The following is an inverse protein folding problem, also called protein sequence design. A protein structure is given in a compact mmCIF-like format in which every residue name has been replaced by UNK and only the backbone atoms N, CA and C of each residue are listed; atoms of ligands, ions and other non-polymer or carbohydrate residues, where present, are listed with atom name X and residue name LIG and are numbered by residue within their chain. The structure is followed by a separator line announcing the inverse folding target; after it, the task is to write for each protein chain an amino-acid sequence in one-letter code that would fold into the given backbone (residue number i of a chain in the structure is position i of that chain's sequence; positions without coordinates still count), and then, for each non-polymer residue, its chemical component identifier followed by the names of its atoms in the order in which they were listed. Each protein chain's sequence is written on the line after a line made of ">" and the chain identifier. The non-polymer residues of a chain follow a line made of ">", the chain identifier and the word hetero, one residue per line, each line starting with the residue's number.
data_IF_112543636942
#
_entry.id   IF_112543636942
#
_cell.length_a   1.000
_cell.length_b   1.000
_cell.length_c   1.000
_cell.angle_alpha   90.00
_cell.angle_beta   90.00
_cell.angle_gamma   90.00
#
_symmetry.space_group_name_H-M   'P 1'
#
loop_
_entity.id
_entity.type
_entity.pdbx_description
1 polymer ?
#
# COMPACT_ATOMS: atom_id res chain seq x y z
N UNK A 1 -4.45 9.33 18.57
CA UNK A 1 -4.89 8.22 17.27
C UNK A 1 -3.10 7.75 16.81
N UNK A 2 -3.63 6.93 16.81
CA UNK A 2 -1.89 5.86 16.53
C UNK A 2 -1.83 5.71 15.05
N UNK A 3 -0.77 6.22 14.46
CA UNK A 3 -0.33 6.08 12.94
C UNK A 3 0.68 4.45 12.60
N UNK A 4 -0.26 3.87 11.99
CA UNK A 4 0.24 2.09 11.58
C UNK A 4 0.80 2.50 10.21
N UNK A 5 2.60 1.86 10.04
CA UNK A 5 3.11 2.08 8.82
C UNK A 5 2.54 0.80 8.41
N UNK A 6 1.77 0.63 7.58
CA UNK A 6 1.34 -1.07 7.14
C UNK A 6 1.70 -1.34 5.65
N UNK A 7 2.44 -2.54 5.26
CA UNK A 7 2.97 -2.55 4.12
C UNK A 7 2.19 -3.78 3.57
N UNK A 8 1.38 -3.75 2.84
CA UNK A 8 0.10 -4.06 1.52
C UNK A 8 1.07 -5.45 0.46
N UNK A 9 1.25 -6.54 0.35
CA UNK A 9 2.18 -6.95 -0.88
C UNK A 9 0.85 -7.21 -1.47
N UNK A 10 1.49 -7.27 -3.06
CA UNK A 10 0.55 -7.61 -3.80
C UNK A 10 1.16 -8.06 -5.29
N UNK A 11 0.41 -9.04 -6.32
CA UNK A 11 0.92 -9.58 -6.91
C UNK A 11 -0.01 -9.09 -8.52
N UNK A 12 0.90 -8.57 -9.96
CA UNK A 12 0.24 -8.43 -10.86
C UNK A 12 0.30 -9.75 -11.09
N UNK A 13 -1.11 -10.18 -11.85
CA UNK A 13 -1.34 -11.36 -12.39
C UNK A 13 -0.74 -11.63 -14.07
N UNK A 14 -1.54 -9.77 -14.56
CA UNK A 14 -1.29 -9.25 -16.26
C UNK A 14 -0.12 -8.53 -15.55
N UNK A 15 0.76 -8.58 -16.98
CA UNK A 15 1.84 -7.40 -17.57
C UNK A 15 1.01 -6.13 -17.09
N UNK A 16 1.55 -5.43 -15.96
CA UNK A 16 0.59 -4.15 -16.18
C UNK A 16 2.13 -3.29 -16.17
N UNK A 17 1.51 -2.45 -17.56
CA UNK A 17 2.47 -1.76 -18.09
C UNK A 17 2.76 -0.45 -17.59
N UNK A 18 3.77 0.11 -17.27
CA UNK A 18 4.45 1.44 -16.84
C UNK A 18 3.44 2.61 -16.47
N UNK A 19 2.58 2.60 -17.29
CA UNK A 19 1.09 3.60 -17.31
C UNK A 19 0.56 3.22 -15.86
N UNK A 20 0.09 2.42 -15.31
CA UNK A 20 -0.60 2.12 -14.42
C UNK A 20 -0.18 1.84 -13.38
N UNK A 21 1.36 1.71 -13.40
CA UNK A 21 2.31 1.20 -12.12
C UNK A 21 2.43 3.16 -11.47
N UNK A 22 2.57 3.94 -12.77
CA UNK A 22 2.49 5.52 -12.40
C UNK A 22 1.37 6.13 -11.67
N UNK A 23 0.37 5.67 -12.12
CA UNK A 23 -1.09 5.82 -11.83
C UNK A 23 -0.93 5.29 -10.30
N UNK A 24 -1.29 4.23 -10.20
CA UNK A 24 -1.14 3.70 -8.66
C UNK A 24 -0.49 4.17 -7.91
N UNK A 25 0.82 4.82 -8.12
CA UNK A 25 1.75 5.39 -7.38
C UNK A 25 1.43 6.70 -7.10
N UNK A 26 0.88 7.31 -7.93
CA UNK A 26 0.03 8.71 -8.18
C UNK A 26 -1.15 8.61 -7.12
N UNK A 27 -2.04 8.00 -6.83
CA UNK A 27 -3.05 7.69 -6.52
C UNK A 27 -3.04 7.75 -4.85
N UNK A 28 -1.57 6.68 -4.47
CA UNK A 28 -0.91 6.53 -3.26
C UNK A 28 -0.07 7.63 -2.49
N UNK A 29 0.30 8.46 -3.25
CA UNK A 29 1.16 9.94 -2.76
C UNK A 29 0.15 10.26 -1.47
N UNK A 30 -0.85 10.58 -1.55
CA UNK A 30 -1.41 11.59 -0.52
C UNK A 30 -1.57 10.18 0.59
N UNK A 31 -1.57 9.50 0.76
CA UNK A 31 -1.19 7.77 2.07
C UNK A 31 0.30 7.93 2.17
N UNK A 32 0.87 8.55 1.36
CA UNK A 32 2.30 8.38 1.78
C UNK A 32 2.85 9.65 2.55
N UNK A 33 3.37 9.95 3.46
CA UNK A 33 3.38 10.92 4.47
C UNK A 33 5.21 10.62 4.77
N UNK A 34 5.43 11.95 5.58
CA UNK A 34 6.72 12.38 6.41
C UNK A 34 7.54 11.19 7.05
N UNK A 35 6.65 10.22 7.50
CA UNK A 35 7.53 9.09 8.10
C UNK A 35 8.04 7.90 7.47
N UNK A 36 7.90 7.96 5.85
CA UNK A 36 7.92 7.45 5.02
C UNK A 36 9.23 7.60 4.36
N UNK A 37 9.60 8.66 4.41
CA UNK A 37 10.96 9.53 3.85
C UNK A 37 11.72 9.29 4.78
N UNK A 38 11.39 9.48 6.26
CA UNK A 38 12.28 9.33 7.02
C UNK A 38 13.11 7.90 7.05
N UNK A 39 12.64 7.02 6.26
CA UNK A 39 12.83 5.54 6.80
C UNK A 39 13.59 5.08 5.33
N UNK A 40 14.03 6.21 4.43
CA UNK A 40 14.45 5.61 2.95
C UNK A 40 13.81 4.18 2.18
N UNK A 41 12.34 4.16 2.42
CA UNK A 41 11.84 2.99 1.82
C UNK A 41 10.32 3.63 0.81
N UNK A 42 10.50 3.14 -0.45
CA UNK A 42 9.52 3.53 -1.42
C UNK A 42 8.27 3.28 -0.78
N UNK A 43 7.14 4.18 -0.93
CA UNK A 43 5.82 3.77 -1.16
C UNK A 43 5.30 2.77 -1.83
N UNK A 44 6.13 2.40 -3.32
CA UNK A 44 5.94 1.30 -4.13
C UNK A 44 6.91 0.51 -4.46
N UNK A 45 7.41 -0.23 -3.76
CA UNK A 45 8.76 -1.42 -3.92
C UNK A 45 7.69 -2.48 -5.17
N UNK A 46 8.55 -2.14 -6.18
CA UNK A 46 8.50 -3.19 -7.33
C UNK A 46 9.23 -4.29 -7.04
N UNK A 47 9.18 -5.61 -7.22
CA UNK A 47 9.93 -6.65 -7.19
C UNK A 47 10.16 -7.70 -8.45
N UNK A 48 10.75 -8.24 -8.68
CA UNK A 48 11.30 -8.81 -9.98
C UNK A 48 9.93 -10.24 -9.99
N UNK A 49 9.38 -10.18 -11.15
CA UNK A 49 8.11 -10.92 -11.18
C UNK A 49 6.92 -10.78 -11.46
N UNK A 50 6.58 -9.54 -11.13
CA UNK A 50 5.63 -8.50 -10.82
C UNK A 50 4.79 -8.96 -9.47
N UNK A 51 5.93 -9.04 -8.44
CA UNK A 51 5.31 -8.66 -7.54
C UNK A 51 5.38 -7.33 -6.78
N UNK A 52 4.61 -6.75 -5.85
CA UNK A 52 4.90 -5.22 -5.44
C UNK A 52 4.34 -5.15 -4.15
N UNK A 53 4.78 -4.11 -3.34
CA UNK A 53 4.99 -3.90 -2.11
C UNK A 53 3.85 -2.26 -1.52
N UNK A 54 3.30 -2.24 -1.23
CA UNK A 54 2.52 -0.77 -1.24
C UNK A 54 2.79 -0.57 0.28
N UNK A 55 3.60 0.63 1.00
CA UNK A 55 3.67 1.66 2.50
C UNK A 55 2.55 2.61 2.59
N UNK A 56 1.50 2.35 3.12
CA UNK A 56 0.63 3.31 3.61
C UNK A 56 0.80 3.10 5.12
N UNK A 57 0.23 4.99 4.98
CA UNK A 57 0.52 5.41 6.74
C UNK A 57 -1.16 5.39 6.83
N UNK A 58 -1.39 4.87 7.89
CA UNK A 58 -3.05 4.29 8.28
C UNK A 58 -3.30 4.82 9.83
N UNK A 59 -3.92 6.50 10.08
CA UNK A 59 -4.36 6.66 11.43
C UNK A 59 -5.59 5.68 12.26
N UNK A 60 -5.43 5.22 12.77
CA UNK A 60 -6.38 3.98 13.55
C UNK A 60 -5.74 4.07 15.16
N UNK A 61 -7.52 3.03 15.74
CA UNK A 61 -7.11 2.99 16.88
C UNK A 61 -6.41 2.13 17.57
N UNK A 62 -6.65 0.71 16.39
CA UNK A 62 -6.18 -0.20 16.53
C UNK A 62 -5.28 -1.08 15.68
N UNK A 63 -4.30 -1.71 15.68
CA UNK A 63 -3.42 -2.56 14.18
C UNK A 63 -4.42 -3.35 13.47
N UNK A 64 -5.51 -3.75 14.13
CA UNK A 64 -6.49 -4.71 13.21
C UNK A 64 -7.39 -3.79 12.26
N UNK A 65 -7.73 -2.37 12.51
CA UNK A 65 -8.43 -1.54 11.64
C UNK A 65 -7.70 -1.12 10.77
N UNK A 66 -6.33 -1.02 11.03
CA UNK A 66 -5.32 -0.21 10.65
C UNK A 66 -4.79 -0.99 9.41
N UNK A 67 -4.74 -2.32 9.57
CA UNK A 67 -4.76 -3.30 8.30
C UNK A 67 -5.66 -3.78 7.36
N UNK A 68 -6.92 -3.63 8.07
CA UNK A 68 -8.45 -3.71 6.99
C UNK A 68 -8.15 -2.42 5.99
N UNK A 69 -7.88 -0.75 6.65
CA UNK A 69 -8.14 0.14 6.21
C UNK A 69 -7.21 -0.08 4.79
N UNK A 70 -5.47 -0.44 5.39
CA UNK A 70 -5.06 -0.55 4.70
C UNK A 70 -5.31 -1.18 3.30
N UNK A 71 -6.08 -2.13 2.98
CA UNK A 71 -6.37 -3.06 2.39
C UNK A 71 -7.43 -2.74 1.62
N UNK A 72 -8.41 -2.00 1.96
CA UNK A 72 -8.98 -1.29 1.26
C UNK A 72 -9.02 -0.36 0.38
N UNK A 73 -7.86 0.42 1.04
CA UNK A 73 -7.35 1.65 0.45
C UNK A 73 -6.56 1.13 -1.04
N UNK A 74 -5.63 0.12 -0.54
CA UNK A 74 -4.77 -0.10 -2.28
C UNK A 74 -6.14 -0.98 -3.06
N UNK A 75 -7.24 -1.34 -2.63
CA UNK A 75 -8.05 -2.27 -3.12
C UNK A 75 -8.74 -1.43 -3.79
N UNK A 76 -8.91 -0.11 -3.60
CA UNK A 76 -10.02 0.99 -4.03
C UNK A 76 -9.61 1.75 -4.84
N UNK A 77 -8.07 1.79 -4.82
CA UNK A 77 -7.15 2.50 -5.61
C UNK A 77 -7.11 1.66 -7.08
N UNK A 78 -7.07 0.45 -6.91
CA UNK A 78 -6.48 -0.60 -7.74
C UNK A 78 -8.08 -1.02 -8.84
N UNK A 79 -8.67 -1.14 -8.34
CA UNK A 79 -10.63 -0.85 -8.74
C UNK A 79 -11.12 0.11 -9.74
N UNK A 80 -10.47 1.27 -9.16
CA UNK A 80 -10.62 2.55 -9.26
C UNK A 80 -9.50 2.83 -11.06
N UNK A 81 -8.71 2.20 -11.28
CA UNK A 81 -8.24 1.84 -12.29
C UNK A 81 -8.12 1.05 -13.60
N UNK A 82 -9.58 0.26 -12.85
CA UNK A 82 -10.18 -0.77 -13.65
C UNK A 82 -9.39 -2.19 -13.25
N UNK A 83 -7.95 -2.31 -12.13
CA UNK A 83 -7.69 -3.22 -11.77
C UNK A 83 -8.48 -3.97 -11.14
N UNK A 84 -9.02 -5.55 -11.27
CA UNK A 84 -9.54 -6.21 -9.88
C UNK A 84 -9.05 -6.45 -9.13
N UNK A 85 -9.18 -6.80 -7.86
CA UNK A 85 -8.38 -7.87 -7.07
C UNK A 85 -8.67 -9.06 -7.16
N UNK A 86 -8.95 -9.85 -8.71
CA UNK A 86 -8.94 -10.86 -9.65
C UNK A 86 -7.56 -10.77 -10.16
N UNK A 87 -7.45 -9.87 -10.24
CA UNK A 87 -5.67 -9.90 -11.36
C UNK A 87 -4.66 -9.11 -10.19
N UNK A 88 -4.86 -8.48 -9.38
CA UNK A 88 -3.98 -8.30 -8.34
C UNK A 88 -4.50 -8.74 -6.82
N UNK A 89 -4.19 -9.94 -6.88
CA UNK A 89 -4.07 -10.40 -5.27
C UNK A 89 -3.20 -9.50 -4.56
N UNK A 90 -4.15 -9.10 -3.81
CA UNK A 90 -3.09 -8.98 -2.41
C UNK A 90 -3.14 -10.06 -1.13
N UNK A 91 -2.08 -9.84 -1.06
CA UNK A 91 -1.32 -10.85 0.06
C UNK A 91 -1.78 -10.03 1.52
N UNK A 92 -1.57 -11.13 2.86
CA UNK A 92 -1.55 -10.08 3.99
C UNK A 92 -1.35 -9.23 4.86
N UNK A 93 -1.70 -8.15 4.63
CA UNK A 93 -0.91 -6.75 5.73
C UNK A 93 -0.20 -6.90 6.27
N UNK A 94 0.69 -6.30 6.83
CA UNK A 94 1.74 -6.60 7.99
C UNK A 94 2.01 -5.03 8.59
N UNK A 95 2.09 -4.46 9.72
CA UNK A 95 2.90 -4.03 10.15
C UNK A 95 3.94 -4.11 10.05
N UNK A 96 4.84 -2.87 9.82
CA UNK A 96 5.93 -2.73 9.33
C UNK A 96 6.37 -1.51 10.31
N UNK A 97 5.48 -0.54 10.66
CA UNK A 97 6.06 0.46 11.80
C UNK A 97 4.81 0.72 12.58
N UNK A 98 4.90 1.62 13.40
CA UNK A 98 4.13 1.84 14.40
C UNK A 98 4.57 3.29 15.25
N UNK A 99 4.02 4.67 14.47
CA UNK A 99 4.11 6.02 15.17
C UNK A 99 2.95 5.91 16.38
N UNK A 100 3.54 6.20 17.50
CA UNK A 100 2.25 6.60 18.48
C UNK A 100 3.43 7.77 19.17
N UNK A 101 3.10 9.24 19.26
CA UNK A 101 3.81 9.76 19.96
C UNK A 101 3.72 8.82 21.77
N UNK A 102 5.07 9.44 21.88
CA UNK A 102 5.24 8.68 23.60
C UNK A 102 4.89 10.32 24.11
#
# INVERSE_FOLDING_TARGET
>A
MTTYVITVPGTFLRDVGDAARSELERRLIPHHTDLSETQDVELLTLHEGGTFSVRLEVDAPDRATAEDDAVRLVAGALEELGVSAKDVPLGPPAVTGVDGES
#
